data_IF_294201171260
#
_entry.id   IF_294201171260
#
_cell.length_a   1.000
_cell.length_b   1.000
_cell.length_c   1.000
_cell.angle_alpha   90.00
_cell.angle_beta   90.00
_cell.angle_gamma   90.00
#
_symmetry.space_group_name_H-M   'P 1'
#
loop_
_entity.id
_entity.type
_entity.pdbx_description
1 polymer ?
#
# COMPACT_ATOMS: atom_id res chain seq x y z
N UNK A 1 -27.67 -59.04 14.95
CA UNK A 1 -27.10 -58.01 15.77
C UNK A 1 -26.03 -57.76 15.05
N UNK A 2 -26.33 -56.60 14.04
CA UNK A 2 -25.08 -56.09 13.73
C UNK A 2 -24.64 -54.99 14.33
N UNK A 3 -23.32 -54.87 14.71
CA UNK A 3 -22.55 -53.79 15.47
C UNK A 3 -22.22 -53.04 14.55
N UNK A 4 -22.65 -51.49 14.84
CA UNK A 4 -22.12 -50.48 14.33
C UNK A 4 -20.90 -50.06 14.63
N UNK A 5 -19.64 -49.93 14.49
CA UNK A 5 -18.50 -49.18 14.94
C UNK A 5 -18.51 -47.88 13.93
N UNK A 6 -18.24 -46.97 15.04
CA UNK A 6 -17.70 -45.96 14.90
C UNK A 6 -16.79 -45.42 14.94
N UNK A 7 -15.85 -45.05 13.63
CA UNK A 7 -14.98 -44.67 13.55
C UNK A 7 -14.64 -43.22 14.06
N UNK A 8 -13.82 -42.83 15.10
CA UNK A 8 -13.35 -42.00 15.31
C UNK A 8 -12.13 -41.13 14.10
N UNK A 9 -13.00 -39.84 13.74
CA UNK A 9 -11.90 -39.30 12.97
C UNK A 9 -11.19 -38.11 13.61
N UNK A 10 -10.21 -38.85 14.65
CA UNK A 10 -9.41 -37.22 14.99
C UNK A 10 -8.44 -36.79 13.89
N UNK A 11 -9.06 -35.49 13.66
CA UNK A 11 -7.89 -34.21 12.65
C UNK A 11 -6.83 -34.07 13.77
N UNK A 12 -5.45 -34.33 13.50
CA UNK A 12 -4.28 -34.04 13.63
C UNK A 12 -4.50 -32.23 13.92
N UNK A 13 -4.54 -31.49 14.93
CA UNK A 13 -4.16 -30.65 14.56
C UNK A 13 -3.06 -30.24 15.18
N UNK A 14 -2.24 -29.40 14.27
CA UNK A 14 -1.01 -29.12 14.31
C UNK A 14 -0.43 -27.89 15.26
N UNK A 15 0.42 -27.97 15.89
CA UNK A 15 0.41 -26.47 16.12
C UNK A 15 0.09 -25.35 15.51
N UNK A 16 -0.76 -24.58 16.08
CA UNK A 16 -1.27 -23.46 15.43
C UNK A 16 0.51 -22.74 15.57
N UNK A 17 0.81 -21.78 13.89
CA UNK A 17 2.09 -21.17 14.00
C UNK A 17 2.06 -20.18 15.46
N UNK A 18 2.87 -20.05 15.76
CA UNK A 18 2.92 -19.02 16.73
C UNK A 18 3.05 -17.35 15.91
N UNK A 19 2.04 -16.57 16.29
CA UNK A 19 1.86 -15.31 15.16
C UNK A 19 2.83 -14.88 15.47
N UNK A 20 3.09 -14.70 14.32
CA UNK A 20 4.78 -13.57 14.53
C UNK A 20 4.32 -12.19 14.15
N UNK A 21 4.62 -11.49 14.98
CA UNK A 21 4.00 -10.06 14.83
C UNK A 21 3.86 -9.52 13.47
N UNK A 22 2.86 -8.81 13.31
CA UNK A 22 2.37 -8.37 11.88
C UNK A 22 3.69 -7.59 11.24
N UNK A 23 4.13 -7.11 10.32
CA UNK A 23 5.11 -6.61 9.77
C UNK A 23 4.33 -5.75 8.46
N UNK A 24 4.87 -4.63 8.13
CA UNK A 24 4.46 -3.61 7.37
C UNK A 24 5.52 -3.11 6.63
N UNK A 25 5.48 -2.85 5.33
CA UNK A 25 6.34 -1.81 4.29
C UNK A 25 5.53 -0.48 4.42
N UNK A 26 6.00 0.11 4.72
CA UNK A 26 5.52 1.82 4.41
C UNK A 26 6.50 2.39 3.15
N UNK A 27 5.85 2.50 2.04
CA UNK A 27 6.02 3.09 0.58
C UNK A 27 6.00 5.08 1.18
N UNK A 28 6.98 5.47 1.35
CA UNK A 28 6.87 7.25 1.49
C UNK A 28 6.92 7.59 3.00
N UNK A 29 6.96 6.85 3.96
CA UNK A 29 7.30 6.66 5.23
C UNK A 29 7.39 7.90 5.87
N UNK A 30 7.90 9.27 5.22
CA UNK A 30 8.89 10.62 5.69
C UNK A 30 8.14 11.88 4.93
N UNK A 31 6.85 11.53 4.37
CA UNK A 31 6.33 12.67 4.11
C UNK A 31 5.34 13.30 5.21
N UNK A 32 3.97 13.73 4.48
CA UNK A 32 3.03 14.10 4.97
C UNK A 32 1.79 13.34 6.03
N UNK A 33 1.44 12.06 5.24
CA UNK A 33 0.84 11.03 5.74
C UNK A 33 1.70 9.65 6.76
N UNK A 34 2.75 9.57 5.96
CA UNK A 34 3.68 8.50 6.06
C UNK A 34 4.13 8.63 7.86
N UNK A 35 4.69 9.73 8.27
CA UNK A 35 4.66 9.47 9.75
C UNK A 35 3.48 8.98 10.61
N UNK A 36 2.34 9.43 10.14
CA UNK A 36 0.73 9.55 11.01
C UNK A 36 0.77 7.67 10.93
N UNK A 37 1.14 6.81 10.13
CA UNK A 37 1.33 5.67 9.67
C UNK A 37 1.74 5.09 10.56
N UNK A 38 3.37 5.35 10.46
CA UNK A 38 4.15 4.45 11.03
C UNK A 38 4.19 4.84 12.65
N UNK A 39 3.76 6.08 13.03
CA UNK A 39 3.50 6.52 14.85
C UNK A 39 2.25 5.24 14.83
N UNK A 40 1.22 5.29 14.37
CA UNK A 40 0.24 3.99 14.53
C UNK A 40 0.47 3.30 14.83
N UNK A 41 1.20 2.55 13.36
CA UNK A 41 1.32 0.93 13.34
C UNK A 41 2.71 0.96 14.49
N UNK A 42 3.57 1.95 14.82
CA UNK A 42 4.35 1.22 16.25
C UNK A 42 3.41 1.32 17.90
N UNK A 43 2.49 2.04 17.52
CA UNK A 43 1.62 2.04 18.87
C UNK A 43 0.62 0.88 19.68
N UNK A 44 0.81 -0.04 18.12
CA UNK A 44 0.11 -1.42 17.66
C UNK A 44 0.98 -2.55 17.84
N UNK A 45 2.71 -2.12 17.98
CA UNK A 45 3.39 -3.07 18.41
C UNK A 45 3.54 -4.01 16.79
N UNK A 46 3.27 -2.94 15.84
CA UNK A 46 3.63 -3.59 14.60
C UNK A 46 4.99 -3.39 13.89
N UNK A 47 6.07 -4.14 13.45
CA UNK A 47 7.24 -4.21 12.91
C UNK A 47 6.81 -3.81 11.55
N UNK A 48 8.02 -2.32 11.71
CA UNK A 48 7.97 -1.78 10.70
C UNK A 48 8.96 -1.83 9.66
N UNK A 49 8.97 -1.41 8.40
CA UNK A 49 10.43 -1.06 7.48
C UNK A 49 9.54 -0.11 6.28
N UNK A 50 10.52 0.62 6.02
CA UNK A 50 10.51 1.59 5.05
C UNK A 50 11.00 1.92 3.95
N UNK A 51 10.54 2.24 2.73
CA UNK A 51 10.84 2.61 1.46
C UNK A 51 10.78 3.99 1.16
N UNK A 52 12.18 4.74 0.80
CA UNK A 52 11.71 6.09 0.49
C UNK A 52 13.14 6.51 -0.18
N UNK A 53 13.16 7.72 -0.44
CA UNK A 53 14.53 8.35 -1.03
C UNK A 53 15.77 9.14 -0.61
N UNK A 54 14.93 8.87 0.72
CA UNK A 54 15.88 9.75 2.05
C UNK A 54 15.90 11.10 1.86
N UNK A 55 15.41 11.53 0.81
CA UNK A 55 15.36 13.43 0.32
C UNK A 55 14.52 14.26 1.41
N UNK A 56 13.09 13.85 1.79
CA UNK A 56 11.97 14.44 2.57
C UNK A 56 12.35 13.75 4.25
N UNK A 57 12.60 14.50 5.06
CA UNK A 57 12.71 14.41 6.90
C UNK A 57 13.86 13.28 7.01
N UNK A 58 14.61 13.28 6.32
CA UNK A 58 15.75 12.10 6.29
C UNK A 58 15.72 11.61 8.09
N UNK A 59 15.84 12.84 8.92
CA UNK A 59 15.72 12.42 10.54
C UNK A 59 15.09 11.23 11.12
N UNK A 60 13.67 11.72 10.58
CA UNK A 60 12.38 11.03 11.19
C UNK A 60 12.84 9.04 11.25
N UNK A 61 12.63 8.82 12.44
CA UNK A 61 12.59 7.12 13.05
C UNK A 61 13.90 6.50 12.70
N UNK A 62 15.30 7.04 13.43
CA UNK A 62 16.24 6.63 13.14
C UNK A 62 16.59 4.95 13.44
N UNK A 63 15.53 4.74 14.41
CA UNK A 63 15.29 3.18 14.83
C UNK A 63 14.96 2.20 13.84
N UNK A 64 14.07 2.66 12.56
CA UNK A 64 13.27 2.01 12.10
C UNK A 64 14.50 1.56 10.76
N UNK A 65 13.70 0.44 9.83
CA UNK A 65 14.78 0.10 9.08
C UNK A 65 14.34 1.00 7.87
N UNK A 66 15.28 0.97 6.96
CA UNK A 66 15.33 1.86 5.84
C UNK A 66 15.53 1.15 4.64
N UNK A 67 14.97 0.89 3.84
CA UNK A 67 15.66 0.46 2.16
C UNK A 67 15.83 1.83 1.71
N UNK A 68 16.59 2.56 0.33
CA UNK A 68 16.81 3.37 -0.01
C UNK A 68 16.46 3.05 -1.19
N UNK A 69 15.73 4.04 -2.23
CA UNK A 69 15.70 4.55 -3.85
C UNK A 69 14.80 5.00 -4.12
N UNK A 70 14.93 4.69 -5.14
CA UNK A 70 13.67 5.89 -5.86
C UNK A 70 12.67 4.50 -6.88
N UNK A 71 11.18 4.61 -6.57
CA UNK A 71 10.35 3.95 -7.42
C UNK A 71 10.13 4.54 -9.06
N UNK A 72 11.22 5.34 -9.55
CA UNK A 72 11.56 5.54 -10.81
C UNK A 72 12.55 4.66 -11.11
N UNK A 73 12.59 3.52 -10.96
CA UNK A 73 13.34 2.43 -11.64
C UNK A 73 14.64 2.01 -10.59
N UNK A 74 14.63 2.39 -9.77
CA UNK A 74 15.61 1.96 -8.47
C UNK A 74 14.99 1.64 -6.96
N UNK A 75 14.39 0.13 -7.38
CA UNK A 75 13.81 -0.34 -6.19
C UNK A 75 15.42 -1.47 -5.92
N UNK A 76 16.32 -1.70 -5.93
CA UNK A 76 17.10 -2.81 -5.76
C UNK A 76 17.33 -3.09 -4.05
N UNK A 77 17.61 -2.09 -3.63
CA UNK A 77 17.64 -2.59 -1.95
C UNK A 77 16.31 -3.02 -1.87
N UNK A 78 15.03 -2.82 -2.39
CA UNK A 78 14.04 -4.00 -1.97
C UNK A 78 14.00 -4.86 -3.01
N UNK A 79 14.53 -4.90 -3.87
CA UNK A 79 14.61 -6.49 -4.71
C UNK A 79 15.63 -7.39 -4.11
N UNK A 80 16.91 -6.71 -3.80
CA UNK A 80 17.62 -7.89 -2.57
C UNK A 80 17.50 -8.44 -1.22
N UNK A 81 16.31 -7.50 -0.74
CA UNK A 81 15.64 -8.10 0.52
C UNK A 81 14.52 -9.03 -0.04
N UNK A 82 13.57 -8.65 -1.17
CA UNK A 82 12.75 -9.80 -1.38
C UNK A 82 13.81 -11.34 -1.86
N UNK A 83 14.75 -10.72 -2.54
CA UNK A 83 15.76 -12.50 -2.95
C UNK A 83 16.34 -13.20 -1.84
N UNK A 84 16.40 -11.84 -0.80
CA UNK A 84 17.05 -12.57 0.33
C UNK A 84 15.62 -13.13 1.39
N UNK A 85 14.75 -13.36 1.15
CA UNK A 85 13.57 -13.70 1.69
C UNK A 85 12.61 -13.35 2.57
N UNK A 86 13.13 -11.93 2.61
CA UNK A 86 12.54 -10.52 3.45
C UNK A 86 10.45 -10.60 2.86
N UNK A 87 10.38 -11.04 3.77
CA UNK A 87 8.44 -10.99 3.79
C UNK A 87 8.12 -9.69 4.96
N UNK A 88 6.28 -9.46 4.50
CA UNK A 88 6.10 -8.22 5.36
C UNK A 88 4.37 -9.01 5.18
N UNK A 89 3.46 -8.99 5.82
CA UNK A 89 2.34 -8.86 6.14
C UNK A 89 1.13 -8.07 4.95
N UNK A 90 1.96 -7.16 5.27
CA UNK A 90 1.51 -6.35 4.09
C UNK A 90 2.58 -4.89 3.77
N UNK A 91 2.03 -3.74 2.93
CA UNK A 91 2.66 -2.53 2.12
C UNK A 91 1.58 -2.06 2.22
N UNK A 92 1.62 -0.74 3.09
CA UNK A 92 1.01 0.49 2.78
C UNK A 92 1.79 1.63 1.73
N UNK A 93 1.40 1.90 0.84
CA UNK A 93 1.68 2.99 -0.52
C UNK A 93 1.07 3.88 -0.18
N UNK A 94 1.49 5.44 0.51
CA UNK A 94 1.18 6.28 0.66
C UNK A 94 2.06 7.41 -0.42
N UNK A 95 2.79 6.98 -1.39
CA UNK A 95 3.33 7.70 -2.55
C UNK A 95 3.34 7.32 -3.96
N UNK A 96 1.97 6.43 -4.44
CA UNK A 96 1.88 6.28 -5.66
C UNK A 96 1.39 7.72 -6.29
N UNK A 97 1.72 7.77 -7.75
CA UNK A 97 1.22 8.74 -8.25
C UNK A 97 1.35 8.29 -9.84
N UNK A 98 2.39 7.71 -10.04
CA UNK A 98 2.63 7.09 -11.79
C UNK A 98 2.14 5.74 -11.68
N UNK A 99 1.50 5.78 -12.39
CA UNK A 99 0.97 4.35 -12.68
C UNK A 99 1.88 2.87 -13.09
N UNK A 100 2.99 3.84 -13.80
CA UNK A 100 4.21 2.68 -13.99
C UNK A 100 5.54 2.30 -12.70
N UNK A 101 5.37 3.39 -11.77
CA UNK A 101 6.02 3.43 -10.47
C UNK A 101 5.36 2.25 -9.29
N UNK A 102 3.85 2.40 -9.25
CA UNK A 102 2.76 0.93 -8.50
C UNK A 102 3.19 0.16 -9.26
N UNK A 103 3.27 -0.19 -10.09
CA UNK A 103 2.87 -1.70 -11.39
C UNK A 103 4.88 -2.36 -10.63
N UNK A 104 5.40 -1.47 -11.10
CA UNK A 104 7.07 -2.17 -11.01
C UNK A 104 7.12 -2.32 -9.24
N UNK A 105 7.20 -1.42 -8.18
CA UNK A 105 6.83 -1.88 -7.09
C UNK A 105 5.84 -2.96 -6.47
N UNK A 106 4.97 -3.07 -6.80
CA UNK A 106 3.48 -3.64 -6.58
C UNK A 106 3.91 -5.41 -7.67
N UNK A 107 4.41 -5.53 -8.33
CA UNK A 107 4.92 -6.68 -9.09
C UNK A 107 6.23 -7.12 -7.96
N UNK A 108 6.91 -6.55 -7.75
CA UNK A 108 8.18 -6.84 -6.92
C UNK A 108 8.01 -7.16 -6.05
N UNK A 109 7.08 -6.51 -5.09
CA UNK A 109 6.72 -7.03 -3.68
C UNK A 109 5.50 -8.30 -3.73
N UNK A 110 4.96 -8.62 -4.83
CA UNK A 110 3.48 -9.77 -4.63
C UNK A 110 4.07 -10.64 -3.84
N UNK A 111 5.29 -11.40 -4.37
CA UNK A 111 5.99 -13.13 -4.43
C UNK A 111 5.64 -12.53 -2.41
N UNK A 112 6.47 -11.94 -1.72
CA UNK A 112 7.06 -11.33 -0.33
C UNK A 112 6.37 -10.73 0.12
N UNK A 113 4.47 -10.15 0.20
CA UNK A 113 3.33 -10.04 0.89
C UNK A 113 2.15 -10.18 0.78
N UNK A 114 1.07 -10.32 1.76
CA UNK A 114 -0.09 -10.71 1.82
C UNK A 114 -1.04 -9.89 1.37
N UNK A 115 -0.78 -8.54 1.41
CA UNK A 115 -2.06 -8.05 1.44
C UNK A 115 -1.02 -6.36 1.14
N UNK A 116 -1.64 -5.70 0.11
CA UNK A 116 -1.11 -3.87 -0.53
C UNK A 116 -2.72 -2.89 -0.50
N UNK A 117 -1.87 -2.57 0.55
CA UNK A 117 -2.74 -1.19 0.68
C UNK A 117 -2.21 0.18 0.19
N UNK A 118 -3.49 0.94 -1.29
CA UNK A 118 -2.93 1.70 -1.56
C UNK A 118 -3.65 3.14 -1.38
N UNK A 119 -3.20 4.40 -1.22
CA UNK A 119 -3.89 5.76 -0.97
C UNK A 119 -3.92 6.38 -1.46
N UNK A 120 -5.11 6.32 -2.65
CA UNK A 120 -5.78 6.74 -3.64
C UNK A 120 -6.24 8.24 -3.29
N UNK A 121 -7.68 8.22 -3.99
CA UNK A 121 -8.58 9.72 -3.44
C UNK A 121 -8.94 9.77 -3.84
N UNK A 122 -10.59 10.20 -3.42
CA UNK A 122 -11.45 10.76 -3.63
C UNK A 122 -11.98 11.44 -5.12
N UNK A 123 -10.80 11.94 -5.95
CA UNK A 123 -10.06 12.48 -6.96
C UNK A 123 -10.44 11.65 -8.02
N UNK A 124 -10.50 10.32 -7.60
CA UNK A 124 -10.70 9.16 -9.03
C UNK A 124 -11.54 9.06 -9.71
N UNK A 125 -12.70 9.74 -8.80
CA UNK A 125 -13.86 9.78 -9.60
C UNK A 125 -14.20 10.79 -10.81
N UNK A 126 -15.12 10.01 -11.88
CA UNK A 126 -15.38 10.57 -12.98
C UNK A 126 -16.48 11.73 -12.69
N UNK A 127 -17.19 11.59 -11.91
CA UNK A 127 -18.09 12.75 -11.48
C UNK A 127 -18.37 12.89 -10.41
N UNK A 128 -17.26 14.37 -9.43
CA UNK A 128 -17.32 14.38 -8.16
C UNK A 128 -18.46 15.09 -7.74
N UNK A 129 -19.33 15.71 -8.72
CA UNK A 129 -20.76 16.52 -7.93
C UNK A 129 -21.95 15.11 -7.85
N UNK A 130 -21.62 14.38 -7.92
CA UNK A 130 -22.89 13.32 -7.71
C UNK A 130 -22.84 12.62 -6.30
N UNK A 131 -23.69 12.86 -5.86
CA UNK A 131 -24.23 12.88 -4.83
C UNK A 131 -24.32 11.01 -4.22
N UNK A 132 -23.77 10.60 -3.04
CA UNK A 132 -24.42 9.36 -3.02
C UNK A 132 -23.18 8.29 -3.55
N UNK A 133 -21.88 8.90 -3.89
CA UNK A 133 -21.05 8.22 -4.60
C UNK A 133 -20.58 7.00 -3.44
N UNK A 134 -20.28 5.91 -4.50
CA UNK A 134 -19.74 4.57 -4.04
C UNK A 134 -18.78 3.72 -4.60
N UNK A 135 -17.78 3.23 -4.07
CA UNK A 135 -16.49 2.16 -5.30
C UNK A 135 -17.07 1.75 -6.06
N UNK A 136 -18.01 1.31 -6.36
CA UNK A 136 -18.91 0.98 -7.60
C UNK A 136 -18.58 1.78 -8.67
N UNK A 137 -19.12 2.84 -8.83
CA UNK A 137 -18.87 4.43 -9.26
C UNK A 137 -17.89 4.41 -10.44
N UNK A 138 -17.97 5.19 -11.19
CA UNK A 138 -17.23 5.34 -12.92
C UNK A 138 -15.79 6.57 -12.54
N UNK A 139 -14.53 6.05 -12.68
CA UNK A 139 -13.51 6.40 -12.52
C UNK A 139 -12.93 7.52 -13.87
N UNK A 140 -12.16 8.43 -13.51
CA UNK A 140 -12.05 9.43 -14.46
C UNK A 140 -10.66 8.72 -15.52
N UNK A 141 -10.56 9.02 -16.70
CA UNK A 141 -9.82 8.34 -17.55
C UNK A 141 -8.78 9.20 -18.19
N UNK A 142 -7.80 8.86 -18.92
CA UNK A 142 -7.03 10.00 -19.35
C UNK A 142 -7.03 9.33 -21.07
N UNK A 143 -7.52 10.44 -21.65
CA UNK A 143 -6.87 10.20 -23.74
C UNK A 143 -5.93 9.75 -23.81
N UNK A 144 -4.48 9.88 -23.50
CA UNK A 144 -3.13 9.63 -23.58
C UNK A 144 -3.00 8.63 -22.12
N UNK A 145 -3.13 7.42 -21.72
CA UNK A 145 -2.52 6.86 -20.90
C UNK A 145 -1.26 6.45 -20.02
N UNK A 146 -0.33 6.91 -21.58
CA UNK A 146 1.37 7.61 -21.59
C UNK A 146 1.68 8.59 -20.56
N UNK A 147 0.61 9.58 -19.94
CA UNK A 147 0.80 10.75 -19.32
C UNK A 147 0.82 10.43 -18.08
N UNK A 148 2.43 11.01 -17.88
CA UNK A 148 2.74 10.40 -16.09
C UNK A 148 3.23 11.54 -15.64
N UNK A 149 2.80 13.12 -15.85
CA UNK A 149 2.51 14.54 -15.56
C UNK A 149 1.14 14.52 -14.94
N UNK A 150 2.06 15.00 -13.83
CA UNK A 150 0.38 15.48 -12.50
C UNK A 150 0.25 16.73 -12.63
N UNK A 151 -1.01 17.01 -12.91
CA UNK A 151 -1.61 18.41 -13.13
C UNK A 151 -3.43 18.30 -12.32
N UNK A 152 -3.94 19.40 -12.36
CA UNK A 152 -5.27 19.52 -11.81
C UNK A 152 -6.07 18.40 -12.18
N UNK A 153 -5.83 18.47 -13.78
CA UNK A 153 -6.62 17.40 -14.97
C UNK A 153 -6.53 16.03 -14.89
N UNK A 154 -5.18 15.58 -14.21
CA UNK A 154 -4.67 14.54 -14.55
C UNK A 154 -4.35 13.97 -13.65
N UNK A 155 -4.54 14.41 -12.31
CA UNK A 155 -4.67 13.68 -11.13
C UNK A 155 -5.10 12.74 -10.86
N UNK A 156 -6.47 12.84 -10.74
CA UNK A 156 -7.72 11.33 -10.35
C UNK A 156 -7.71 10.11 -11.79
N UNK A 157 -7.42 10.88 -12.58
CA UNK A 157 -7.43 9.80 -13.62
C UNK A 157 -5.78 8.79 -13.14
N UNK A 158 -4.28 9.67 -13.04
CA UNK A 158 -3.40 9.08 -12.55
C UNK A 158 -3.58 8.27 -11.55
N UNK A 159 -4.88 8.24 -10.37
CA UNK A 159 -4.42 7.49 -9.16
C UNK A 159 -5.65 6.55 -9.79
N UNK A 160 -6.41 6.25 -10.32
CA UNK A 160 -6.94 5.28 -10.72
C UNK A 160 -6.44 4.21 -11.88
N UNK A 161 -5.38 4.78 -12.49
CA UNK A 161 -4.57 3.94 -13.45
C UNK A 161 -3.87 3.29 -11.92
N UNK A 162 -3.19 4.26 -11.15
CA UNK A 162 -2.62 3.24 -10.16
C UNK A 162 -2.84 2.22 -9.68
N UNK A 163 -4.65 2.24 -8.70
CA UNK A 163 -5.10 1.79 -8.97
C UNK A 163 -5.82 0.37 -9.12
N UNK A 164 -5.70 0.08 -10.58
CA UNK A 164 -5.51 -0.80 -11.73
C UNK A 164 -4.12 -1.29 -12.04
N UNK A 165 -3.19 -0.35 -11.99
CA UNK A 165 -1.90 -0.98 -11.79
C UNK A 165 -1.86 -1.99 -10.58
N UNK A 166 -1.88 -1.58 -8.94
CA UNK A 166 -1.21 -2.78 -8.25
C UNK A 166 -2.64 -3.80 -8.16
N UNK A 167 -3.82 -3.62 -8.45
CA UNK A 167 -4.57 -4.45 -8.35
C UNK A 167 -4.31 -5.93 -9.71
N UNK A 168 -3.34 -5.43 -10.67
CA UNK A 168 -3.39 -5.79 -11.60
C UNK A 168 -1.81 -7.21 -11.36
N UNK A 169 -1.33 -6.37 -10.11
CA UNK A 169 -0.23 -7.29 -9.86
C UNK A 169 -0.19 -7.97 -8.26
N UNK A 170 -1.46 -7.81 -8.21
CA UNK A 170 -2.22 -8.42 -6.60
C UNK A 170 -3.49 -8.60 -6.66
N UNK A 171 -3.89 -9.59 -7.58
CA UNK A 171 -5.56 -9.67 -7.85
C UNK A 171 -6.24 -9.92 -6.76
N UNK A 172 -6.80 -9.76 -5.79
CA UNK A 172 -7.86 -10.13 -4.52
C UNK A 172 -6.74 -9.78 -3.47
N UNK A 173 -5.76 -9.06 -3.72
CA UNK A 173 -4.90 -8.79 -2.18
C UNK A 173 -4.87 -6.97 -2.01
N UNK A 174 -5.64 -6.35 -2.94
CA UNK A 174 -5.42 -5.18 -3.21
C UNK A 174 -6.43 -4.15 -2.25
N UNK A 175 -6.08 -3.33 -1.20
CA UNK A 175 -7.20 -2.38 -1.20
C UNK A 175 -6.92 -0.85 -1.42
N UNK A 176 -7.96 -0.17 -1.96
CA UNK A 176 -8.13 1.06 -2.45
C UNK A 176 -8.41 1.74 -1.52
N UNK A 177 -7.83 2.58 -0.84
CA UNK A 177 -8.28 3.71 0.01
C UNK A 177 -8.22 4.92 -0.35
N UNK A 178 -9.49 5.42 -0.46
CA UNK A 178 -9.87 6.83 -1.48
C UNK A 178 -10.39 7.83 -0.24
N UNK A 179 -8.95 8.51 0.43
CA UNK A 179 -9.63 9.95 1.46
C UNK A 179 -10.04 10.91 0.21
N UNK A 180 -10.84 12.08 1.35
CA UNK A 180 -11.27 13.10 1.08
C UNK A 180 -10.08 13.93 0.91
N UNK A 181 -10.06 15.40 1.66
CA UNK A 181 -8.69 16.03 1.78
C UNK A 181 -8.06 15.52 3.23
N UNK A 182 -6.91 15.14 2.96
CA UNK A 182 -6.19 14.54 4.42
C UNK A 182 -5.60 16.25 5.53
N UNK A 183 -5.83 16.17 6.40
CA UNK A 183 -5.54 16.80 6.82
C UNK A 183 -4.94 16.85 8.70
N UNK A 184 -4.20 17.61 9.16
CA UNK A 184 -3.32 17.54 10.07
C UNK A 184 -2.30 18.39 10.53
N UNK A 185 -1.35 17.84 11.91
CA UNK A 185 0.12 17.92 12.07
C UNK A 185 1.08 17.61 10.51
N UNK A 186 1.55 18.85 10.62
CA UNK A 186 2.38 18.66 9.35
C UNK A 186 1.74 18.45 8.25
N UNK A 187 0.75 18.97 7.76
CA UNK A 187 0.15 19.15 6.39
C UNK A 187 0.95 20.36 5.94
N UNK A 188 1.97 20.41 4.73
CA UNK A 188 2.25 21.40 4.41
C UNK A 188 1.46 22.04 2.94
N UNK A 189 0.08 21.67 3.00
CA UNK A 189 -0.51 22.60 1.76
C UNK A 189 -1.23 23.68 2.23
N UNK A 190 -1.36 23.81 3.92
CA UNK A 190 -2.26 25.18 4.33
C UNK A 190 -3.81 25.53 3.71
N UNK A 191 -4.07 24.14 3.11
CA UNK A 191 -5.58 24.19 3.16
C UNK A 191 -6.66 24.30 4.52
N UNK A 192 -5.88 24.23 5.63
CA UNK A 192 -7.06 24.72 6.70
C UNK A 192 -6.34 25.42 7.85
N UNK A 193 -5.63 25.99 7.33
CA UNK A 193 -4.92 27.11 8.14
C UNK A 193 -5.36 28.48 8.70
#
# INVERSE_FOLDING_TARGET
MVGCRRGDSGSPSGPAAADEPASILVLGGTGFLGPHVVEAATARGVKISLFNRGKTNPHLFPEIEKFRGDRDGQLGELEAAVKAGRRWTAVVDTSGYVPRHVRDSATLLAPAIDHYVFISSISVYADPSKVGLTEADAVGRLDDPSVETISEGSYGPLKALCEEAASAAMPGRVTNVRPGLIVGPGDPSDRYT
#
